data_IF_578355763960
#
_entry.id   IF_578355763960
#
_cell.length_a   1.000
_cell.length_b   1.000
_cell.length_c   1.000
_cell.angle_alpha   90.00
_cell.angle_beta   90.00
_cell.angle_gamma   90.00
#
_symmetry.space_group_name_H-M   'P 1'
#
loop_
_entity.id
_entity.type
_entity.pdbx_description
1 polymer ?
#
# COMPACT_ATOMS: atom_id res chain seq x y z
N UNK A 1 76.31 -14.53 11.86
CA UNK A 1 77.89 -15.04 12.42
C UNK A 1 78.51 -14.04 11.29
N UNK A 2 79.55 -13.30 11.95
CA UNK A 2 79.80 -12.29 13.15
C UNK A 2 80.16 -10.75 13.24
N UNK A 3 79.96 -10.15 13.92
CA UNK A 3 80.80 -8.91 14.51
C UNK A 3 81.61 -7.53 13.61
N UNK A 4 81.41 -6.41 13.97
CA UNK A 4 81.98 -5.53 15.08
C UNK A 4 83.17 -5.06 14.54
N UNK A 5 83.71 -4.11 14.48
CA UNK A 5 83.65 -2.65 15.46
C UNK A 5 84.55 -1.67 14.98
N UNK A 6 84.59 -0.62 15.50
CA UNK A 6 85.23 -0.10 16.10
C UNK A 6 85.91 1.45 15.50
N UNK A 7 85.50 2.66 16.47
CA UNK A 7 86.10 3.73 16.30
C UNK A 7 87.43 4.00 15.97
N UNK A 8 87.27 5.44 15.74
CA UNK A 8 88.31 6.78 16.70
C UNK A 8 88.64 7.90 16.21
N UNK A 9 88.54 8.66 16.41
CA UNK A 9 88.86 10.20 17.24
C UNK A 9 90.47 10.63 16.31
N UNK A 10 90.56 11.69 16.55
CA UNK A 10 90.34 13.45 16.84
C UNK A 10 91.18 14.25 16.09
N UNK A 11 90.85 15.81 16.41
CA UNK A 11 91.62 16.57 16.13
C UNK A 11 91.26 17.44 15.17
N UNK A 12 90.30 18.97 15.53
CA UNK A 12 90.52 20.00 16.09
C UNK A 12 91.60 21.28 15.43
N UNK A 13 91.03 22.10 14.82
CA UNK A 13 90.64 23.50 15.15
C UNK A 13 91.72 24.60 14.84
N UNK A 14 91.68 25.82 14.73
CA UNK A 14 90.88 26.89 14.19
C UNK A 14 90.65 27.87 12.75
N UNK A 15 89.83 28.26 13.06
CA UNK A 15 89.86 29.50 11.77
C UNK A 15 88.52 30.03 11.92
N UNK A 16 87.61 30.44 12.39
CA UNK A 16 86.48 31.23 12.10
C UNK A 16 86.80 32.30 12.51
N UNK A 17 86.84 33.23 11.66
CA UNK A 17 86.67 34.86 11.72
C UNK A 17 87.17 35.17 10.81
N UNK A 18 86.62 35.32 9.31
CA UNK A 18 86.51 36.50 7.99
C UNK A 18 85.78 36.08 7.27
N UNK A 19 84.23 34.94 7.57
CA UNK A 19 83.58 34.54 6.40
C UNK A 19 81.72 34.92 6.34
N UNK A 20 81.68 35.43 7.90
CA UNK A 20 80.53 35.64 8.19
C UNK A 20 79.78 36.93 7.91
N UNK A 21 80.74 37.77 7.26
CA UNK A 21 80.35 39.35 7.22
C UNK A 21 79.80 39.55 5.64
N UNK A 22 79.79 38.77 4.18
CA UNK A 22 79.61 38.71 3.23
C UNK A 22 78.13 37.84 2.99
N UNK A 23 77.83 37.16 3.79
CA UNK A 23 76.34 36.25 3.24
C UNK A 23 75.27 37.17 4.19
N UNK A 24 75.59 37.54 4.77
CA UNK A 24 74.13 37.89 5.64
C UNK A 24 73.64 39.62 4.75
N UNK A 25 74.36 39.92 3.79
CA UNK A 25 73.57 41.24 2.73
C UNK A 25 72.92 40.49 1.96
N UNK A 26 73.01 39.38 1.46
CA UNK A 26 72.69 38.47 0.16
C UNK A 26 71.52 38.21 0.40
N UNK A 27 71.09 37.49 1.34
CA UNK A 27 70.05 36.98 1.78
C UNK A 27 68.63 37.73 2.03
N UNK A 28 69.11 39.27 2.42
CA UNK A 28 68.12 40.26 2.91
C UNK A 28 67.43 40.67 1.81
N UNK A 29 68.19 41.10 0.63
CA UNK A 29 67.84 41.63 -0.58
C UNK A 29 66.61 40.66 -1.44
N UNK A 30 66.89 38.82 -0.81
CA UNK A 30 65.74 38.24 -1.68
C UNK A 30 64.55 37.95 -1.18
N UNK A 31 64.34 37.88 0.17
CA UNK A 31 63.13 38.01 0.92
C UNK A 31 61.99 39.14 0.86
N UNK A 32 62.43 39.98 0.71
CA UNK A 32 61.70 41.35 0.67
C UNK A 32 61.22 41.54 -0.46
N UNK A 33 61.47 41.21 -1.77
CA UNK A 33 60.19 40.79 -2.89
C UNK A 33 59.65 39.46 -3.17
N UNK A 34 60.52 38.84 -2.65
CA UNK A 34 59.46 37.66 -2.80
C UNK A 34 58.26 37.73 -1.49
N UNK A 35 58.34 38.25 -0.58
CA UNK A 35 57.12 39.04 0.42
C UNK A 35 55.88 39.66 -0.57
N UNK A 36 56.43 40.63 -1.20
CA UNK A 36 56.04 41.90 -1.92
C UNK A 36 55.15 41.27 -2.64
N UNK A 37 55.83 40.00 -4.25
CA UNK A 37 54.85 39.44 -4.50
C UNK A 37 53.80 38.45 -4.27
N UNK A 38 54.38 37.39 -3.14
CA UNK A 38 53.53 37.12 -2.38
C UNK A 38 52.12 37.70 -1.73
N UNK A 39 52.13 38.70 -1.49
CA UNK A 39 51.28 39.74 -0.60
C UNK A 39 50.73 40.65 -2.13
N UNK A 40 50.99 40.56 -3.06
CA UNK A 40 50.26 41.24 -4.14
C UNK A 40 49.35 40.13 -5.01
N UNK A 41 49.72 38.83 -4.93
CA UNK A 41 49.29 37.86 -5.61
C UNK A 41 48.48 36.72 -4.66
N UNK A 42 48.69 37.32 -3.24
CA UNK A 42 47.66 36.53 -2.18
C UNK A 42 46.48 38.20 -2.14
N UNK A 43 46.00 38.93 -3.23
CA UNK A 43 45.10 39.41 -2.99
C UNK A 43 44.01 40.28 -3.62
N UNK A 44 44.07 39.65 -5.26
CA UNK A 44 43.31 39.38 -5.98
C UNK A 44 42.31 37.73 -6.50
N UNK A 45 42.39 37.38 -5.68
CA UNK A 45 41.62 36.19 -5.63
C UNK A 45 41.31 35.45 -4.61
N UNK A 46 40.71 35.56 -4.26
CA UNK A 46 39.89 34.61 -3.36
C UNK A 46 40.01 34.90 -1.39
N UNK A 47 39.26 36.07 -0.81
CA UNK A 47 39.01 36.37 -0.19
C UNK A 47 37.67 37.63 -0.32
N UNK A 48 36.91 37.42 -0.82
CA UNK A 48 35.39 37.94 -0.75
C UNK A 48 34.25 37.27 -0.41
N UNK A 49 34.36 36.04 -0.37
CA UNK A 49 33.13 34.67 -0.64
C UNK A 49 33.16 33.49 1.00
N UNK A 50 33.96 34.11 2.10
CA UNK A 50 34.45 33.34 3.48
C UNK A 50 33.64 34.30 4.45
N UNK A 51 33.02 34.22 5.16
CA UNK A 51 32.30 34.90 6.15
C UNK A 51 31.21 36.00 5.84
N UNK A 52 30.13 35.40 5.10
CA UNK A 52 28.70 35.97 6.09
C UNK A 52 27.61 35.08 5.42
N UNK A 53 27.60 33.97 5.07
CA UNK A 53 26.59 33.21 5.03
C UNK A 53 25.97 33.51 6.73
N UNK A 54 25.20 34.15 7.06
CA UNK A 54 24.36 33.94 8.43
C UNK A 54 23.99 32.61 8.18
N UNK A 55 24.42 31.26 8.70
CA UNK A 55 23.75 30.48 8.88
C UNK A 55 22.27 30.55 9.76
N UNK A 56 21.38 30.59 9.05
CA UNK A 56 19.96 30.54 9.45
C UNK A 56 20.02 29.46 10.89
N UNK A 57 19.32 29.91 12.33
CA UNK A 57 19.28 29.46 13.21
C UNK A 57 18.91 27.72 12.55
N UNK A 58 18.57 26.54 13.03
CA UNK A 58 18.26 25.79 12.87
C UNK A 58 16.68 25.30 12.99
N UNK A 59 15.91 25.30 11.64
CA UNK A 59 14.72 25.67 12.15
C UNK A 59 14.01 24.72 12.87
N UNK A 60 13.15 24.90 13.92
CA UNK A 60 12.10 24.03 14.69
C UNK A 60 11.38 23.50 13.97
N UNK A 61 11.08 22.54 14.22
CA UNK A 61 10.09 21.20 13.89
C UNK A 61 8.69 22.22 13.52
N UNK A 62 8.39 23.27 14.49
CA UNK A 62 7.60 23.83 14.39
C UNK A 62 7.45 25.17 12.80
N UNK A 63 9.06 25.67 13.61
CA UNK A 63 9.36 26.85 12.43
C UNK A 63 8.90 26.01 10.63
N UNK A 64 9.20 25.29 10.64
CA UNK A 64 9.30 23.77 9.39
C UNK A 64 7.78 23.43 8.98
N UNK A 65 6.69 22.86 10.15
CA UNK A 65 5.70 23.25 9.84
C UNK A 65 4.71 24.47 9.42
N UNK A 66 5.01 25.69 10.17
CA UNK A 66 4.27 26.81 9.54
C UNK A 66 4.55 27.50 8.34
N UNK A 67 5.93 27.13 8.17
CA UNK A 67 6.61 27.83 6.72
C UNK A 67 5.98 26.40 5.39
N UNK A 68 5.59 25.64 5.82
CA UNK A 68 5.28 24.60 4.85
C UNK A 68 3.49 25.15 4.86
N UNK A 69 3.16 25.52 5.93
CA UNK A 69 1.51 25.20 5.79
C UNK A 69 1.40 26.88 5.15
N UNK A 70 2.02 27.84 5.50
CA UNK A 70 1.67 29.30 4.20
C UNK A 70 1.99 28.67 2.83
N UNK A 71 2.89 28.26 2.85
CA UNK A 71 3.58 27.52 0.84
C UNK A 71 1.95 26.73 0.57
N UNK A 72 2.06 26.01 1.02
CA UNK A 72 0.68 24.93 0.66
C UNK A 72 -0.59 25.57 0.09
N UNK A 73 -0.93 26.55 1.83
CA UNK A 73 -1.89 27.26 1.54
C UNK A 73 -1.77 28.23 0.24
N UNK A 74 -0.70 28.79 0.01
CA UNK A 74 -0.39 29.81 -1.46
C UNK A 74 -0.89 28.90 -2.31
N UNK A 75 -0.15 28.02 -2.47
CA UNK A 75 -0.48 26.70 -3.45
C UNK A 75 -2.34 25.79 -3.85
N UNK A 76 -2.63 25.76 -2.39
CA UNK A 76 -3.98 25.83 -2.76
C UNK A 76 -4.81 26.80 -3.45
N UNK A 77 -4.82 28.30 -2.99
CA UNK A 77 -5.44 29.27 -3.39
C UNK A 77 -5.60 29.64 -5.01
N UNK A 78 -4.27 29.31 -5.29
CA UNK A 78 -3.29 29.69 -6.76
C UNK A 78 -4.45 28.49 -8.12
N UNK A 79 -5.75 29.66 -9.01
CA UNK A 79 -5.34 29.19 -10.11
C UNK A 79 -4.51 28.89 -11.22
N UNK A 80 -4.57 28.79 -11.91
CA UNK A 80 -3.05 28.32 -12.49
C UNK A 80 -2.64 30.09 -13.07
N UNK A 81 -2.35 30.58 -12.41
CA UNK A 81 -1.61 32.00 -13.26
C UNK A 81 0.22 31.59 -12.70
N UNK A 82 0.76 31.93 -13.57
CA UNK A 82 2.18 31.24 -13.67
C UNK A 82 3.06 32.83 -13.18
N UNK A 83 2.94 32.81 -11.94
CA UNK A 83 4.10 33.81 -10.81
C UNK A 83 5.00 33.13 -11.30
N UNK A 84 6.07 34.44 -11.71
CA UNK A 84 7.36 33.49 -11.66
C UNK A 84 8.21 33.22 -10.09
N UNK A 85 7.68 34.01 -9.11
CA UNK A 85 8.32 33.67 -7.88
C UNK A 85 7.53 32.00 -7.49
N UNK A 86 6.70 31.25 -7.87
CA UNK A 86 6.17 29.99 -8.01
C UNK A 86 7.14 29.12 -8.09
N UNK A 87 7.98 29.28 -8.93
CA UNK A 87 9.21 28.04 -8.80
C UNK A 87 10.30 28.05 -7.37
N UNK A 88 10.31 29.24 -6.94
CA UNK A 88 11.26 29.41 -5.72
C UNK A 88 10.51 28.87 -4.82
N UNK A 89 8.94 29.05 -4.69
CA UNK A 89 8.32 28.90 -3.60
C UNK A 89 8.10 27.64 -3.55
N UNK A 90 8.06 26.78 -5.16
CA UNK A 90 8.06 25.47 -5.18
C UNK A 90 9.24 24.61 -4.70
N UNK A 91 10.45 25.14 -4.83
CA UNK A 91 11.49 24.46 -4.69
C UNK A 91 12.06 24.50 -2.73
N UNK A 92 11.50 25.89 -2.46
CA UNK A 92 11.63 26.20 -0.98
C UNK A 92 10.72 24.51 -0.04
N UNK A 93 9.40 24.64 -0.56
CA UNK A 93 8.37 23.67 -0.36
C UNK A 93 9.27 21.93 -0.23
N UNK A 94 9.61 21.53 -1.28
CA UNK A 94 10.33 20.82 -2.06
C UNK A 94 11.35 20.50 -0.47
N UNK A 95 12.22 21.02 -0.07
CA UNK A 95 13.13 21.30 0.76
C UNK A 95 12.34 21.36 2.23
N UNK A 96 11.30 22.04 2.13
CA UNK A 96 10.29 21.52 3.51
C UNK A 96 10.29 20.32 3.90
N UNK A 97 9.22 19.96 2.80
CA UNK A 97 8.64 18.43 3.03
C UNK A 97 9.80 17.46 3.13
N UNK A 98 10.89 17.72 2.22
CA UNK A 98 12.15 16.63 2.75
C UNK A 98 12.55 16.79 3.97
N UNK A 99 12.91 18.50 4.99
CA UNK A 99 13.10 18.38 5.90
C UNK A 99 12.17 17.37 6.78
N UNK A 100 11.13 17.41 6.74
CA UNK A 100 9.82 17.08 7.77
C UNK A 100 9.98 15.65 7.54
N UNK A 101 10.08 15.13 6.57
CA UNK A 101 10.32 13.41 6.27
C UNK A 101 11.55 13.17 7.05
N UNK A 102 12.93 13.89 6.89
CA UNK A 102 14.29 13.36 7.35
C UNK A 102 13.97 13.43 9.63
N UNK A 103 13.27 14.88 9.71
CA UNK A 103 12.49 14.52 11.46
C UNK A 103 12.14 12.96 11.29
N UNK A 104 10.85 12.99 10.87
CA UNK A 104 10.43 11.79 10.98
C UNK A 104 10.89 10.62 11.08
N UNK A 105 12.05 10.28 10.08
CA UNK A 105 12.32 8.98 9.95
C UNK A 105 13.97 8.74 10.50
N UNK A 106 14.52 9.76 10.80
CA UNK A 106 16.01 10.40 10.82
C UNK A 106 16.64 10.08 9.77
N UNK A 107 18.29 10.18 9.67
CA UNK A 107 19.01 9.68 8.87
C UNK A 107 19.88 8.61 8.76
N UNK A 108 20.55 8.45 8.15
CA UNK A 108 21.55 6.68 8.03
C UNK A 108 22.06 6.71 9.30
N UNK A 109 22.52 7.78 10.07
CA UNK A 109 23.26 7.83 11.35
C UNK A 109 23.14 8.09 12.86
N UNK A 110 21.94 8.14 12.34
CA UNK A 110 20.86 8.67 13.62
C UNK A 110 19.26 8.29 13.65
N UNK A 111 18.95 8.17 14.69
CA UNK A 111 17.11 8.18 15.29
C UNK A 111 16.79 9.10 14.91
N UNK A 112 15.48 8.95 14.81
CA UNK A 112 14.70 10.26 14.78
C UNK A 112 14.09 10.38 16.32
N UNK A 113 14.68 12.26 16.64
CA UNK A 113 13.91 12.69 18.03
C UNK A 113 12.79 12.54 18.28
N UNK A 114 12.47 11.61 18.96
CA UNK A 114 11.04 11.40 19.97
C UNK A 114 10.47 13.20 20.12
N UNK A 115 10.98 13.65 20.93
CA UNK A 115 10.78 14.73 20.99
C UNK A 115 10.26 15.89 19.63
N UNK A 116 11.37 15.92 18.94
CA UNK A 116 11.17 16.50 17.49
C UNK A 116 9.86 16.07 16.77
N UNK A 117 9.68 14.48 16.60
CA UNK A 117 8.41 13.95 16.09
C UNK A 117 7.51 14.07 16.74
N UNK A 118 7.32 14.57 17.68
CA UNK A 118 6.26 14.95 19.00
C UNK A 118 5.68 16.57 18.47
N UNK A 119 6.38 17.11 18.39
CA UNK A 119 6.47 18.54 18.23
C UNK A 119 6.08 18.82 16.68
N UNK A 120 6.86 17.77 16.26
CA UNK A 120 6.18 18.00 14.11
C UNK A 120 4.90 17.41 14.21
N UNK A 121 4.48 16.46 14.98
CA UNK A 121 3.19 15.92 15.00
C UNK A 121 2.28 16.82 14.97
N UNK A 122 2.10 16.87 16.62
CA UNK A 122 1.11 18.15 17.16
C UNK A 122 1.11 19.28 16.36
N UNK A 123 1.77 20.35 15.45
CA UNK A 123 2.03 21.21 14.60
C UNK A 123 1.14 20.63 13.46
N UNK A 124 1.41 19.30 12.85
CA UNK A 124 0.89 19.37 11.30
C UNK A 124 -0.58 19.08 11.19
N UNK A 125 -1.06 18.67 12.79
CA UNK A 125 -2.48 18.44 12.61
C UNK A 125 -3.09 19.35 13.14
N UNK A 126 -2.67 20.54 13.75
CA UNK A 126 -3.01 21.67 14.65
C UNK A 126 -3.78 22.87 13.52
N UNK A 127 -2.58 23.08 12.66
CA UNK A 127 -3.14 23.95 11.69
C UNK A 127 -3.42 23.73 10.10
N UNK A 128 -3.74 22.63 9.83
CA UNK A 128 -4.72 21.63 9.27
C UNK A 128 -3.25 20.86 8.09
N UNK A 129 -2.31 21.40 8.13
CA UNK A 129 -1.44 21.36 7.46
C UNK A 129 -1.11 19.81 6.87
N UNK A 130 -1.60 18.68 7.49
CA UNK A 130 -2.04 17.38 7.11
C UNK A 130 -3.04 17.34 5.54
N UNK A 131 -3.83 17.57 6.08
CA UNK A 131 -5.53 18.36 4.87
C UNK A 131 -4.47 18.64 3.75
N UNK A 132 -3.89 19.77 3.81
CA UNK A 132 -3.15 20.92 3.16
C UNK A 132 -2.23 19.82 1.94
N UNK A 133 -1.33 18.87 2.18
CA UNK A 133 -0.40 18.19 1.93
C UNK A 133 -0.84 17.11 1.00
N UNK A 134 -2.08 16.60 1.67
CA UNK A 134 -2.94 15.46 1.00
C UNK A 134 -3.73 15.87 -0.32
N UNK A 135 -4.51 17.43 -0.19
CA UNK A 135 -4.99 18.40 -1.41
C UNK A 135 -4.36 18.91 -2.33
N UNK A 136 -3.11 19.35 -2.08
CA UNK A 136 -1.90 19.95 -2.75
C UNK A 136 -1.14 18.42 -3.58
N UNK A 137 -0.97 17.47 -3.37
CA UNK A 137 -0.43 16.71 -3.81
C UNK A 137 -0.62 16.29 -5.47
N UNK A 138 -1.55 16.79 -6.37
CA UNK A 138 -1.27 16.85 -7.58
C UNK A 138 -0.13 18.12 -8.12
N UNK A 139 -0.05 18.71 -6.97
CA UNK A 139 0.59 20.46 -7.44
C UNK A 139 2.41 20.34 -7.60
N UNK A 140 2.55 18.93 -6.52
CA UNK A 140 3.80 18.75 -6.24
C UNK A 140 4.70 17.82 -6.84
N UNK A 141 5.65 18.05 -7.39
CA UNK A 141 6.86 17.54 -8.26
C UNK A 141 6.75 15.82 -7.63
N UNK A 142 7.52 14.73 -8.39
CA UNK A 142 7.81 13.32 -8.48
C UNK A 142 7.83 13.10 -7.23
N UNK A 143 9.40 13.81 -6.57
CA UNK A 143 10.12 13.61 -5.19
C UNK A 143 9.23 14.36 -3.93
N UNK A 144 8.62 15.49 -3.98
CA UNK A 144 8.01 15.66 -3.19
C UNK A 144 6.55 15.30 -2.93
N UNK A 145 5.77 14.69 -3.77
CA UNK A 145 4.92 13.72 -3.73
C UNK A 145 5.11 12.42 -2.79
N UNK A 146 6.43 11.80 -3.44
CA UNK A 146 6.90 10.65 -2.43
C UNK A 146 7.06 11.17 -1.14
N UNK A 147 7.52 12.31 -0.65
CA UNK A 147 8.16 12.36 0.58
C UNK A 147 7.05 12.75 1.43
N UNK A 148 5.54 14.08 1.30
CA UNK A 148 4.33 13.76 1.49
C UNK A 148 3.65 12.61 1.69
N UNK A 149 3.80 11.57 1.13
CA UNK A 149 3.06 10.21 1.24
C UNK A 149 3.82 9.29 2.54
N UNK A 150 4.97 9.56 2.67
CA UNK A 150 6.10 9.14 3.64
C UNK A 150 5.60 9.92 4.59
N UNK A 151 5.53 11.57 4.91
CA UNK A 151 5.16 12.17 5.73
C UNK A 151 3.85 11.53 6.47
N UNK A 152 2.79 11.87 5.68
CA UNK A 152 1.33 11.83 5.40
C UNK A 152 1.32 9.83 6.41
N UNK A 153 1.80 9.11 6.15
CA UNK A 153 2.01 7.48 6.18
C UNK A 153 2.48 7.71 7.48
N UNK A 154 3.57 7.93 8.03
CA UNK A 154 4.46 7.88 9.51
C UNK A 154 3.50 8.79 10.96
N UNK A 155 3.24 9.69 10.19
CA UNK A 155 2.05 10.46 11.42
C UNK A 155 1.09 9.54 11.74
N UNK A 156 0.44 9.06 11.58
CA UNK A 156 -0.91 7.88 11.56
C UNK A 156 -0.02 7.18 12.64
N UNK A 157 1.70 6.63 12.93
CA UNK A 157 1.71 6.14 13.94
C UNK A 157 2.57 7.05 15.36
N UNK A 158 2.44 8.27 14.94
CA UNK A 158 3.66 9.01 15.83
C UNK A 158 2.50 9.39 16.99
N UNK A 159 3.29 8.54 18.21
CA UNK A 159 2.58 9.36 19.49
C UNK A 159 3.15 10.42 20.17
N UNK A 160 1.76 11.05 20.44
CA UNK A 160 2.00 12.15 21.01
C UNK A 160 1.56 12.58 22.63
N UNK A 161 2.77 12.14 23.42
CA UNK A 161 2.34 12.47 24.52
C UNK A 161 1.97 10.78 25.31
N UNK A 162 2.35 10.11 24.66
CA UNK A 162 1.58 8.58 24.82
C UNK A 162 0.41 8.06 23.84
N UNK A 163 -0.24 9.49 23.49
CA UNK A 163 -0.97 9.21 22.39
C UNK A 163 -1.03 9.27 20.90
N UNK A 164 -2.11 8.71 20.42
CA UNK A 164 -2.34 8.54 18.75
C UNK A 164 -3.57 9.81 18.49
N UNK A 165 -2.87 11.01 18.28
CA UNK A 165 -3.37 12.09 17.91
C UNK A 165 -4.12 12.27 16.28
N UNK A 166 -3.56 11.39 15.47
CA UNK A 166 -3.85 10.91 14.54
C UNK A 166 -5.41 10.75 14.12
N UNK A 167 -5.80 9.58 15.57
CA UNK A 167 -7.68 9.07 14.88
C UNK A 167 -8.30 10.33 15.01
N UNK A 168 -8.01 11.15 15.85
CA UNK A 168 -9.13 12.45 16.80
C UNK A 168 -9.24 13.21 15.59
N UNK A 169 -7.99 13.48 14.79
CA UNK A 169 -7.95 14.39 13.61
C UNK A 169 -8.53 13.84 12.53
N UNK A 170 -8.86 12.92 12.07
CA UNK A 170 -9.15 12.05 10.94
C UNK A 170 -10.56 11.29 11.47
N UNK A 171 -11.16 11.76 12.80
CA UNK A 171 -12.25 11.94 13.10
C UNK A 171 -13.34 12.46 12.85
N UNK A 172 -12.19 13.76 13.34
CA UNK A 172 -13.14 15.50 12.57
C UNK A 172 -12.73 15.90 11.25
N UNK A 173 -12.17 15.27 10.80
CA UNK A 173 -11.92 15.34 8.72
C UNK A 173 -12.15 14.36 8.03
N UNK A 174 -13.43 13.82 8.41
CA UNK A 174 -13.75 12.10 7.43
C UNK A 174 -13.37 12.66 5.87
N UNK A 175 -14.13 13.78 5.35
CA UNK A 175 -14.17 14.41 4.26
C UNK A 175 -12.40 13.80 3.54
N UNK A 176 -11.46 13.86 4.35
CA UNK A 176 -10.18 13.46 3.57
C UNK A 176 -10.09 11.92 3.42
N UNK A 177 -10.71 10.96 3.55
CA UNK A 177 -11.19 9.66 3.02
C UNK A 177 -11.85 9.77 1.96
N UNK A 178 -12.89 10.33 1.82
CA UNK A 178 -13.29 10.62 0.55
C UNK A 178 -12.48 11.49 -0.81
N UNK A 179 -11.89 11.83 -0.52
CA UNK A 179 -10.74 12.96 -1.33
C UNK A 179 -9.53 11.28 -1.53
N UNK A 180 -9.01 10.75 -0.33
CA UNK A 180 -8.11 9.74 -0.53
C UNK A 180 -8.82 7.99 -1.32
N UNK A 181 -9.66 7.50 -1.26
CA UNK A 181 -10.38 6.84 -1.80
C UNK A 181 -10.70 7.05 -3.28
N UNK A 182 -11.33 8.55 -3.71
CA UNK A 182 -11.32 8.58 -5.14
C UNK A 182 -10.04 9.40 -5.76
N UNK A 183 -8.88 9.12 -4.99
CA UNK A 183 -7.71 9.62 -5.67
C UNK A 183 -7.01 8.25 -6.53
N UNK A 184 -7.89 7.15 -6.33
CA UNK A 184 -7.94 5.78 -7.03
C UNK A 184 -7.92 6.28 -8.40
N UNK A 185 -8.76 7.30 -8.92
CA UNK A 185 -9.28 7.61 -10.16
C UNK A 185 -8.49 8.74 -10.82
N UNK A 186 -7.14 8.47 -10.32
CA UNK A 186 -5.99 9.41 -10.83
C UNK A 186 -4.96 7.82 -11.46
N UNK A 187 -4.57 7.33 -12.11
CA UNK A 187 -3.25 6.79 -12.06
C UNK A 187 -1.91 7.11 -12.00
N UNK A 188 -2.17 8.59 -12.31
CA UNK A 188 -0.88 9.30 -11.46
C UNK A 188 -0.34 9.45 -10.22
N UNK A 189 -1.49 9.18 -9.08
CA UNK A 189 -1.73 9.94 -7.92
C UNK A 189 -2.06 8.01 -7.34
N UNK A 190 -2.37 7.31 -7.86
CA UNK A 190 -3.45 6.69 -6.97
C UNK A 190 -2.33 5.52 -5.78
N UNK A 191 -0.92 5.82 -6.03
CA UNK A 191 -0.50 4.56 -5.49
C UNK A 191 0.04 5.38 -4.07
N UNK A 192 -0.17 6.64 -4.21
CA UNK A 192 0.44 7.92 -2.95
C UNK A 192 -1.05 7.48 -1.93
N UNK A 193 -1.79 8.02 -2.92
CA UNK A 193 -3.38 7.95 -1.95
C UNK A 193 -3.56 6.72 -1.77
N UNK A 194 -3.57 5.52 -1.70
CA UNK A 194 -3.62 4.35 -1.74
C UNK A 194 -2.62 3.95 -0.57
N UNK A 195 -1.31 4.41 -0.62
CA UNK A 195 -0.41 4.31 0.60
C UNK A 195 -1.08 5.39 1.98
N UNK A 196 -1.34 6.42 1.40
CA UNK A 196 -2.12 6.97 2.96
C UNK A 196 -2.89 6.75 3.17
N UNK A 197 -4.31 5.83 2.65
CA UNK A 197 -5.30 5.78 2.73
C UNK A 197 -4.90 4.31 3.57
N UNK A 198 -4.13 3.79 3.44
CA UNK A 198 -3.72 2.47 4.40
C UNK A 198 -3.52 2.67 5.51
N UNK A 199 -2.15 3.78 5.63
CA UNK A 199 -2.23 4.29 7.03
C UNK A 199 -3.49 4.56 7.91
N UNK A 200 -4.17 5.63 6.76
CA UNK A 200 -5.23 5.92 7.97
C UNK A 200 -6.65 4.77 8.56
N UNK A 201 -6.39 3.80 7.53
CA UNK A 201 -7.48 2.96 7.82
C UNK A 201 -7.04 1.73 9.50
N UNK A 202 -5.69 2.10 9.80
CA UNK A 202 -5.04 1.58 10.84
C UNK A 202 -6.04 2.01 11.73
N UNK A 203 -6.59 2.93 11.90
CA UNK A 203 -7.32 3.81 12.57
C UNK A 203 -9.06 3.02 13.08
N UNK A 204 -9.67 2.77 13.99
CA UNK A 204 -11.31 2.33 13.41
C UNK A 204 -12.20 2.72 13.31
N UNK A 205 -11.95 4.33 13.42
CA UNK A 205 -12.84 5.33 13.39
C UNK A 205 -12.70 5.35 12.26
N UNK A 206 -11.75 5.59 11.39
CA UNK A 206 -11.39 5.68 10.28
C UNK A 206 -11.76 4.42 9.34
N UNK A 207 -11.87 2.87 9.44
CA UNK A 207 -11.88 2.25 8.64
C UNK A 207 -13.65 1.97 8.25
N UNK A 208 -14.33 2.31 9.95
CA UNK A 208 -16.08 2.56 10.14
C UNK A 208 -16.31 3.74 8.96
N UNK A 209 -15.45 4.48 9.15
CA UNK A 209 -16.08 5.85 8.19
C UNK A 209 -16.46 4.84 6.73
N UNK A 210 -15.14 4.58 6.25
CA UNK A 210 -15.11 3.86 4.87
C UNK A 210 -15.63 3.01 4.57
N UNK A 211 -15.48 1.85 5.59
CA UNK A 211 -17.05 0.75 5.00
C UNK A 211 -18.30 1.07 5.10
N UNK A 212 -18.37 2.21 6.24
CA UNK A 212 -20.46 2.58 6.01
C UNK A 212 -20.31 3.68 4.71
N UNK A 213 -19.93 4.08 3.85
CA UNK A 213 -19.50 4.91 2.64
C UNK A 213 -20.04 4.31 1.91
N UNK A 214 -20.30 5.46 0.61
CA UNK A 214 -20.85 4.50 -0.90
C UNK A 214 -19.11 4.50 -1.66
N UNK A 215 -18.12 4.65 -0.80
CA UNK A 215 -16.79 4.50 -1.81
C UNK A 215 -16.64 3.22 -1.41
N UNK A 216 -17.13 2.25 -0.19
CA UNK A 216 -16.78 0.88 -0.39
C UNK A 216 -17.47 0.06 -1.77
N UNK A 217 -18.35 0.99 -2.53
CA UNK A 217 -18.63 0.06 -3.51
C UNK A 217 -17.63 0.04 -4.54
N UNK A 218 -16.86 1.34 -4.61
CA UNK A 218 -15.92 1.55 -5.79
C UNK A 218 -14.62 0.69 -5.68
N UNK A 219 -14.69 0.21 -4.50
CA UNK A 219 -13.10 -1.09 -4.30
C UNK A 219 -13.31 -1.80 -5.39
N UNK A 220 -14.25 -2.46 -5.96
CA UNK A 220 -15.25 -3.79 -6.46
C UNK A 220 -14.54 -3.01 -7.54
N UNK A 221 -14.54 -2.47 -8.42
CA UNK A 221 -14.18 -1.21 -9.61
C UNK A 221 -12.40 -1.21 -9.22
N UNK A 222 -12.03 -0.55 -8.71
CA UNK A 222 -10.66 -0.39 -8.61
C UNK A 222 -9.87 -1.16 -8.02
N UNK A 223 -10.02 -2.67 -7.50
CA UNK A 223 -9.40 -3.86 -7.79
C UNK A 223 -9.53 -4.81 -9.37
N UNK A 224 -10.06 -3.69 -10.21
CA UNK A 224 -10.30 -4.94 -11.55
C UNK A 224 -9.31 -3.29 -12.52
N UNK A 225 -9.13 -2.40 -12.15
CA UNK A 225 -8.28 -1.43 -12.94
C UNK A 225 -7.36 -2.36 -13.74
N UNK A 226 -7.01 -2.04 -14.94
CA UNK A 226 -5.99 -2.62 -15.90
C UNK A 226 -4.39 -2.64 -15.26
N UNK A 227 -4.25 -1.24 -14.61
CA UNK A 227 -2.90 -1.23 -13.69
C UNK A 227 -2.44 -1.74 -12.95
N UNK A 228 -1.41 -3.03 -13.12
CA UNK A 228 -1.54 -4.17 -12.03
C UNK A 228 -1.41 -3.81 -10.82
N UNK A 229 -0.17 -2.83 -10.90
CA UNK A 229 0.27 -1.86 -9.23
C UNK A 229 -1.20 -0.96 -8.97
N UNK A 230 -1.57 -0.25 -9.77
CA UNK A 230 -3.12 -0.45 -9.14
C UNK A 230 -3.98 -1.15 -8.24
N UNK A 231 -4.71 -1.69 -9.24
CA UNK A 231 -5.41 -2.80 -8.96
C UNK A 231 -5.14 -3.49 -7.66
N UNK A 232 -3.62 -3.92 -7.35
CA UNK A 232 -2.80 -4.70 -6.21
C UNK A 232 -2.67 -3.80 -5.24
N UNK A 233 -2.52 -2.39 -5.31
CA UNK A 233 -2.56 -1.27 -4.16
C UNK A 233 -4.26 -1.07 -4.11
N UNK A 234 -5.44 -1.27 -4.63
CA UNK A 234 -6.45 -1.52 -4.18
C UNK A 234 -7.18 -2.59 -3.33
N UNK A 235 -6.65 -3.57 -4.07
CA UNK A 235 -7.00 -5.16 -3.43
C UNK A 235 -6.45 -5.00 -1.82
N UNK A 236 -5.17 -4.88 -1.76
CA UNK A 236 -4.10 -4.79 -0.67
C UNK A 236 -5.31 -3.76 0.68
N UNK A 237 -5.56 -2.79 0.61
CA UNK A 237 -6.58 -2.00 1.00
C UNK A 237 -7.93 -2.20 1.33
N UNK A 238 -8.42 -2.95 0.20
CA UNK A 238 -9.60 -3.86 0.89
C UNK A 238 -9.47 -4.83 1.39
N UNK A 239 -8.53 -5.79 1.58
CA UNK A 239 -8.47 -6.59 2.12
C UNK A 239 -8.03 -6.39 3.62
N UNK A 240 -7.28 -4.91 4.02
CA UNK A 240 -6.87 -4.56 5.00
C UNK A 240 -7.90 -3.79 5.87
N UNK A 241 -9.29 -3.22 5.23
CA UNK A 241 -10.42 -2.93 5.56
C UNK A 241 -11.29 -4.12 6.36
N UNK A 242 -11.24 -5.28 5.17
CA UNK A 242 -11.97 -6.45 5.40
C UNK A 242 -11.18 -7.23 6.32
N UNK A 243 -10.27 -7.31 7.15
CA UNK A 243 -9.41 -8.06 7.87
C UNK A 243 -9.03 -7.48 9.18
N UNK A 244 -8.56 -6.47 9.48
CA UNK A 244 -8.40 -5.31 10.36
C UNK A 244 -9.18 -5.11 11.46
N UNK A 245 -10.71 -4.77 12.05
CA UNK A 245 -11.15 -4.10 12.77
C UNK A 245 -12.31 -5.19 13.00
N UNK A 246 -11.74 -6.82 13.70
CA UNK A 246 -12.93 -7.54 13.13
C UNK A 246 -14.73 -7.37 13.37
N UNK A 247 -14.50 -6.40 14.77
CA UNK A 247 -16.13 -6.22 15.50
C UNK A 247 -16.72 -5.30 14.02
N UNK A 248 -16.10 -4.45 13.67
CA UNK A 248 -16.53 -3.00 12.89
C UNK A 248 -17.09 -3.82 11.63
N UNK A 249 -16.21 -4.88 11.08
CA UNK A 249 -16.33 -5.63 9.57
C UNK A 249 -17.51 -6.88 9.96
N UNK A 250 -17.40 -7.28 11.04
CA UNK A 250 -18.80 -8.32 11.49
C UNK A 250 -20.03 -7.26 11.38
N UNK A 251 -20.08 -6.06 12.46
CA UNK A 251 -21.22 -5.25 12.25
C UNK A 251 -21.52 -4.87 10.88
N UNK A 252 -20.40 -4.47 10.21
CA UNK A 252 -21.13 -4.24 8.85
C UNK A 252 -21.35 -4.91 7.65
N UNK A 253 -20.47 -6.05 7.70
CA UNK A 253 -21.05 -7.49 6.86
C UNK A 253 -22.65 -7.75 7.51
N UNK A 254 -22.69 -7.75 8.40
CA UNK A 254 -24.54 -8.09 8.86
C UNK A 254 -25.73 -7.01 8.40
N UNK A 255 -25.28 -6.03 8.30
CA UNK A 255 -26.09 -4.94 8.42
C UNK A 255 -25.98 -5.11 6.31
N UNK A 256 -25.59 -5.44 5.84
CA UNK A 256 -25.31 -5.00 4.21
C UNK A 256 -24.79 -6.50 3.85
N UNK A 257 -25.24 -7.71 4.41
CA UNK A 257 -24.45 -9.14 3.67
C UNK A 257 -25.39 -9.28 2.13
N UNK A 258 -26.52 -8.74 1.62
CA UNK A 258 -27.20 -9.20 0.59
C UNK A 258 -26.39 -8.80 -0.52
N UNK A 259 -26.60 -7.16 -0.45
CA UNK A 259 -25.63 -6.21 -1.83
C UNK A 259 -23.76 -6.42 -1.30
N UNK A 260 -23.28 -7.05 -0.24
CA UNK A 260 -22.19 -6.90 -0.52
C UNK A 260 -21.03 -8.59 -1.20
N UNK A 261 -22.16 -9.33 -0.36
CA UNK A 261 -21.96 -10.55 -1.34
C UNK A 261 -22.43 -11.07 -2.59
N UNK A 262 -23.25 -10.58 -2.78
CA UNK A 262 -23.79 -10.15 -4.71
C UNK A 262 -22.61 -9.87 -5.11
N UNK A 263 -21.87 -8.20 -4.93
CA UNK A 263 -21.30 -8.13 -6.04
C UNK A 263 -19.57 -8.91 -5.49
N UNK A 264 -19.45 -9.70 -4.60
CA UNK A 264 -18.09 -10.17 -3.97
C UNK A 264 -18.32 -11.02 -4.77
N UNK A 265 -19.31 -11.82 -4.95
CA UNK A 265 -19.47 -13.32 -5.84
C UNK A 265 -19.38 -12.62 -7.27
N UNK A 266 -20.10 -12.03 -7.58
CA UNK A 266 -20.06 -11.43 -9.29
C UNK A 266 -19.23 -10.65 -9.95
N UNK A 267 -18.65 -9.69 -8.78
CA UNK A 267 -17.44 -8.95 -9.53
C UNK A 267 -15.47 -9.20 -9.23
N UNK A 268 -15.96 -10.18 -8.10
CA UNK A 268 -14.82 -10.66 -7.63
C UNK A 268 -14.32 -12.39 -7.64
N UNK A 269 -15.16 -13.64 -7.68
CA UNK A 269 -15.02 -14.42 -7.56
C UNK A 269 -15.24 -15.49 -9.25
N UNK A 270 -16.33 -14.84 -9.65
CA UNK A 270 -16.66 -14.51 -10.52
C UNK A 270 -15.86 -14.04 -12.34
N UNK A 271 -14.83 -13.05 -11.76
CA UNK A 271 -14.42 -12.28 -12.32
C UNK A 271 -13.59 -12.81 -13.53
N UNK A 272 -13.17 -12.45 -14.67
CA UNK A 272 -12.54 -13.05 -15.74
C UNK A 272 -11.14 -13.05 -15.12
N UNK A 273 -10.45 -12.25 -14.62
CA UNK A 273 -9.47 -11.89 -14.28
C UNK A 273 -8.75 -12.85 -13.07
N UNK A 274 -7.88 -13.71 -13.41
CA UNK A 274 -7.21 -15.12 -12.63
C UNK A 274 -6.59 -14.20 -11.23
N UNK A 275 -5.83 -12.90 -11.27
CA UNK A 275 -5.51 -12.54 -9.81
C UNK A 275 -6.46 -12.52 -8.89
N UNK A 276 -7.54 -11.55 -9.46
CA UNK A 276 -8.79 -10.96 -8.89
C UNK A 276 -9.44 -11.94 -8.05
N UNK A 277 -9.95 -13.21 -9.02
CA UNK A 277 -10.41 -14.29 -8.52
C UNK A 277 -9.63 -15.03 -7.40
N UNK A 278 -8.34 -15.20 -8.05
CA UNK A 278 -7.20 -15.97 -6.89
C UNK A 278 -7.31 -15.03 -5.64
N UNK A 279 -6.90 -14.08 -5.51
CA UNK A 279 -7.08 -13.04 -3.88
C UNK A 279 -8.48 -13.25 -3.62
N UNK A 280 -9.71 -12.89 -4.32
CA UNK A 280 -10.86 -12.78 -3.89
C UNK A 280 -11.28 -14.05 -2.86
N UNK A 281 -11.08 -15.43 -3.68
CA UNK A 281 -11.33 -16.67 -2.79
C UNK A 281 -10.70 -16.79 -1.40
N UNK A 282 -9.77 -16.66 -1.37
CA UNK A 282 -8.44 -16.44 -0.25
C UNK A 282 -8.93 -15.73 0.54
N UNK A 283 -9.52 -14.68 0.39
CA UNK A 283 -10.08 -13.93 1.05
C UNK A 283 -11.74 -13.55 1.67
N UNK A 284 -12.63 -14.20 0.97
CA UNK A 284 -13.30 -15.04 1.45
C UNK A 284 -13.54 -16.26 1.93
N UNK A 285 -12.57 -16.99 2.39
CA UNK A 285 -12.40 -17.57 3.36
C UNK A 285 -11.55 -17.01 4.87
N UNK A 286 -11.03 -15.89 4.88
CA UNK A 286 -10.38 -15.09 5.59
C UNK A 286 -11.81 -14.57 6.35
N UNK A 287 -12.97 -14.16 5.71
CA UNK A 287 -13.64 -13.36 5.91
C UNK A 287 -14.85 -14.60 7.05
N UNK A 288 -14.79 -15.53 5.78
CA UNK A 288 -15.76 -16.57 6.34
C UNK A 288 -15.62 -17.70 7.70
N UNK A 289 -14.06 -17.72 8.12
CA UNK A 289 -13.47 -18.59 9.10
C UNK A 289 -13.44 -17.50 9.50
N UNK A 290 -13.75 -16.33 10.21
CA UNK A 290 -13.72 -15.39 11.52
C UNK A 290 -14.90 -15.41 12.12
N UNK A 291 -14.23 -15.94 13.41
CA UNK A 291 -15.37 -16.30 14.31
C UNK A 291 -16.17 -15.29 15.02
N UNK A 292 -16.29 -14.08 14.71
CA UNK A 292 -17.21 -13.22 14.54
C UNK A 292 -18.16 -12.88 13.36
N UNK A 293 -17.78 -13.42 12.45
CA UNK A 293 -18.57 -13.58 10.94
C UNK A 293 -19.30 -14.43 10.67
N UNK A 294 -19.64 -15.34 11.95
CA UNK A 294 -20.81 -16.56 12.01
C UNK A 294 -21.89 -16.32 11.88
N UNK A 295 -22.47 -15.89 11.57
CA UNK A 295 -23.90 -14.95 11.89
C UNK A 295 -23.85 -14.50 10.27
N UNK A 296 -23.15 -14.90 9.35
CA UNK A 296 -23.12 -14.20 7.94
C UNK A 296 -22.68 -15.35 6.88
N UNK A 297 -21.63 -16.33 7.99
CA UNK A 297 -21.38 -17.39 7.41
C UNK A 297 -21.86 -18.45 7.13
N UNK A 298 -22.80 -18.71 8.32
CA UNK A 298 -24.30 -19.59 8.34
C UNK A 298 -25.20 -19.36 7.13
N UNK A 299 -26.08 -18.05 6.81
CA UNK A 299 -26.40 -17.97 5.55
C UNK A 299 -25.55 -18.17 3.99
N UNK A 300 -24.43 -17.77 4.14
CA UNK A 300 -23.25 -17.77 3.17
C UNK A 300 -23.13 -19.43 2.59
N UNK A 301 -22.88 -20.45 3.35
CA UNK A 301 -22.93 -21.54 3.40
C UNK A 301 -24.64 -22.26 2.50
N UNK A 302 -25.28 -21.59 3.04
CA UNK A 302 -26.84 -22.18 2.82
C UNK A 302 -27.30 -21.93 1.80
N UNK A 303 -26.57 -21.06 0.79
CA UNK A 303 -27.08 -21.00 -0.66
C UNK A 303 -26.48 -22.03 -1.65
N UNK A 304 -27.43 -22.03 -2.75
CA UNK A 304 -27.53 -22.69 -3.64
C UNK A 304 -26.36 -22.10 -4.74
N UNK A 305 -26.74 -21.13 -4.76
CA UNK A 305 -25.88 -20.15 -6.09
C UNK A 305 -24.13 -19.94 -5.25
N UNK A 306 -23.86 -20.02 -3.79
CA UNK A 306 -22.86 -20.03 -3.70
C UNK A 306 -22.34 -20.87 -3.55
N UNK A 307 -22.57 -22.44 -3.26
CA UNK A 307 -22.39 -23.25 -3.33
C UNK A 307 -21.82 -23.38 -4.99
N UNK A 308 -22.25 -23.20 -5.65
CA UNK A 308 -22.28 -23.67 -7.49
C UNK A 308 -20.95 -22.83 -7.74
N UNK A 309 -20.88 -21.78 -7.36
CA UNK A 309 -19.50 -20.62 -7.24
C UNK A 309 -18.74 -21.31 -7.35
N UNK A 310 -18.47 -21.92 -5.85
CA UNK A 310 -17.33 -22.73 -4.89
C UNK A 310 -17.17 -24.12 -5.74
N UNK A 311 -18.02 -24.69 -6.09
CA UNK A 311 -18.04 -25.69 -7.21
C UNK A 311 -17.41 -25.74 -8.31
N UNK A 312 -17.47 -24.58 -8.72
CA UNK A 312 -17.26 -23.58 -10.27
C UNK A 312 -15.48 -23.80 -10.34
N UNK A 313 -15.14 -23.14 -8.64
CA UNK A 313 -13.83 -22.41 -8.51
C UNK A 313 -12.79 -23.88 -8.14
N UNK A 314 -13.42 -24.70 -7.59
CA UNK A 314 -12.68 -26.49 -7.35
C UNK A 314 -12.30 -27.09 -8.90
N UNK A 315 -13.23 -26.65 -9.77
CA UNK A 315 -12.77 -26.81 -11.43
C UNK A 315 -12.39 -26.17 -12.08
N UNK A 316 -11.06 -25.04 -11.76
CA UNK A 316 -10.27 -24.24 -11.74
C UNK A 316 -9.09 -25.11 -12.52
N UNK A 317 -8.07 -24.50 -13.41
CA UNK A 317 -7.00 -25.17 -13.58
C UNK A 317 -5.88 -25.08 -12.80
N UNK A 318 -6.03 -23.91 -12.20
CA UNK A 318 -5.21 -23.45 -10.69
C UNK A 318 -5.20 -23.92 -9.36
N UNK A 319 -4.17 -24.64 -9.06
CA UNK A 319 -3.90 -25.40 -7.41
C UNK A 319 -4.27 -24.39 -6.73
N UNK A 320 -3.54 -23.25 -6.80
CA UNK A 320 -4.10 -22.49 -5.70
C UNK A 320 -5.18 -21.99 -5.36
N UNK A 321 -6.16 -21.41 -6.24
CA UNK A 321 -7.65 -21.54 -6.63
C UNK A 321 -8.34 -22.37 -5.99
N UNK A 322 -7.96 -23.87 -6.24
CA UNK A 322 -8.53 -25.02 -5.82
C UNK A 322 -8.46 -25.32 -4.54
N UNK A 323 -7.12 -24.83 -3.95
CA UNK A 323 -7.01 -25.09 -2.73
C UNK A 323 -7.69 -24.14 -1.57
N UNK A 324 -7.79 -22.83 -1.94
CA UNK A 324 -8.12 -22.30 -1.56
C UNK A 324 -9.97 -22.07 -1.22
N UNK A 325 -10.19 -22.35 -2.59
CA UNK A 325 -11.78 -22.64 -2.37
C UNK A 325 -12.03 -23.58 -1.86
N UNK A 326 -11.75 -25.21 -1.53
CA UNK A 326 -11.75 -26.20 -0.39
C UNK A 326 -11.76 -25.63 0.45
N UNK A 327 -11.30 -24.64 1.29
CA UNK A 327 -11.11 -24.33 2.46
C UNK A 327 -12.30 -23.31 2.93
N UNK A 328 -13.08 -22.67 1.68
CA UNK A 328 -14.98 -22.45 1.71
C UNK A 328 -15.60 -23.43 1.50
N UNK A 329 -15.35 -24.68 0.59
CA UNK A 329 -16.08 -25.66 0.03
C UNK A 329 -16.55 -26.16 1.72
N UNK A 330 -15.06 -26.40 2.57
CA UNK A 330 -15.93 -27.59 3.50
C UNK A 330 -16.48 -26.90 4.39
N UNK A 331 -16.82 -25.87 4.33
CA UNK A 331 -17.79 -24.95 5.63
C UNK A 331 -19.18 -25.13 4.98
N UNK A 332 -19.92 -25.76 3.73
CA UNK A 332 -20.84 -25.88 3.35
C UNK A 332 -21.15 -27.56 3.56
N UNK A 333 -19.74 -28.59 3.61
CA UNK A 333 -19.90 -29.85 4.07
C UNK A 333 -20.03 -30.07 5.62
N UNK A 334 -19.72 -28.78 6.28
CA UNK A 334 -19.19 -29.28 7.79
C UNK A 334 -20.52 -28.76 8.24
N UNK A 335 -21.41 -28.12 7.75
CA UNK A 335 -22.75 -27.26 7.66
C UNK A 335 -24.05 -28.32 8.64
N UNK A 336 -24.17 -28.26 9.98
CA UNK A 336 -25.00 -28.86 10.46
C UNK A 336 -26.08 -28.90 9.83
N UNK A 337 -26.78 -27.73 9.50
CA UNK A 337 -27.86 -27.23 9.69
C UNK A 337 -28.36 -27.50 7.67
N UNK A 338 -28.00 -28.19 6.95
CA UNK A 338 -27.71 -28.18 5.57
C UNK A 338 -29.23 -27.83 4.72
N UNK A 339 -29.40 -27.17 3.91
CA UNK A 339 -30.42 -27.35 3.60
C UNK A 339 -30.77 -28.12 2.06
N UNK A 340 -31.95 -28.44 2.34
CA UNK A 340 -32.07 -29.73 1.39
C UNK A 340 -31.54 -29.30 -0.36
N UNK A 341 -31.63 -28.25 -0.78
CA UNK A 341 -31.00 -27.96 -2.26
C UNK A 341 -29.33 -28.22 -1.78
N UNK A 342 -28.73 -27.88 -0.98
CA UNK A 342 -27.39 -27.99 -0.90
C UNK A 342 -27.17 -29.57 -0.60
N UNK A 343 -28.09 -30.29 0.16
CA UNK A 343 -27.45 -31.51 0.00
C UNK A 343 -27.82 -32.61 -1.25
N UNK A 344 -29.31 -32.00 -1.88
CA UNK A 344 -29.30 -32.46 -3.19
C UNK A 344 -28.23 -32.61 -4.25
N UNK A 345 -27.53 -31.12 -4.57
CA UNK A 345 -26.39 -30.89 -4.96
C UNK A 345 -24.90 -31.70 -4.86
N UNK A 346 -25.09 -31.90 -3.31
CA UNK A 346 -23.62 -33.07 -3.02
C UNK A 346 -23.93 -34.43 -3.65
N UNK A 347 -25.07 -34.72 -3.18
CA UNK A 347 -25.73 -36.04 -3.71
C UNK A 347 -25.56 -36.26 -5.44
N UNK A 348 -26.09 -35.16 -5.94
CA UNK A 348 -26.38 -35.39 -6.95
C UNK A 348 -24.87 -35.59 -8.00
N UNK A 349 -24.02 -34.49 -7.16
CA UNK A 349 -22.21 -34.50 -8.20
C UNK A 349 -21.23 -35.63 -7.13
N UNK A 350 -22.17 -36.77 -6.17
CA UNK A 350 -20.97 -37.48 -4.97
C UNK A 350 -19.87 -37.83 -5.42
N UNK A 351 -20.11 -38.60 -7.35
CA UNK A 351 -19.29 -39.67 -7.44
C UNK A 351 -17.79 -38.43 -8.10
N UNK A 352 -18.72 -37.67 -8.49
CA UNK A 352 -17.58 -36.48 -9.05
C UNK A 352 -16.75 -35.73 -8.18
N UNK A 353 -17.50 -35.56 -6.73
CA UNK A 353 -16.38 -34.96 -5.95
C UNK A 353 -15.85 -35.71 -5.55
N UNK A 354 -16.28 -37.32 -4.78
CA UNK A 354 -15.05 -38.18 -4.65
C UNK A 354 -13.89 -38.84 -5.08
N UNK A 355 -13.88 -38.76 -6.84
CA UNK A 355 -13.01 -38.33 -7.50
C UNK A 355 -11.97 -37.39 -7.90
N UNK A 356 -12.55 -36.44 -7.44
CA UNK A 356 -11.90 -35.22 -7.96
C UNK A 356 -10.55 -35.02 -6.20
N UNK A 357 -11.19 -35.48 -5.24
CA UNK A 357 -10.97 -35.37 -4.32
C UNK A 357 -9.28 -36.39 -3.83
N UNK A 358 -9.93 -37.50 -4.23
CA UNK A 358 -8.57 -38.71 -4.12
C UNK A 358 -7.62 -38.31 -5.06
N UNK A 359 -7.95 -37.57 -6.57
CA UNK A 359 -6.62 -36.65 -6.96
C UNK A 359 -5.96 -35.45 -6.38
N UNK A 360 -6.84 -35.27 -5.38
CA UNK A 360 -6.78 -33.57 -4.90
C UNK A 360 -5.16 -33.62 -4.17
N UNK A 361 -3.87 -33.30 -4.37
CA UNK A 361 -3.01 -33.22 -3.80
C UNK A 361 -2.40 -31.65 -3.69
N UNK A 362 -1.45 -31.42 -2.65
CA UNK A 362 -1.36 -30.36 -2.75
C UNK A 362 0.09 -30.59 -2.57
N UNK A 363 1.54 -30.02 -3.10
CA UNK A 363 3.12 -30.07 -3.33
C UNK A 363 3.55 -29.95 -1.99
N UNK A 364 2.72 -30.04 -0.78
CA UNK A 364 3.39 -29.53 0.61
C UNK A 364 2.97 -30.47 1.24
N UNK A 365 3.57 -31.35 1.88
CA UNK A 365 2.64 -32.49 3.34
C UNK A 365 2.38 -31.22 4.63
N UNK A 366 1.11 -31.01 4.05
CA UNK A 366 0.67 -30.17 5.43
C UNK A 366 -0.87 -31.36 5.91
N UNK A 367 -1.02 -31.62 7.16
CA UNK A 367 -1.51 -33.24 7.93
C UNK A 367 -2.98 -32.68 8.45
N UNK A 368 -3.02 -31.01 8.39
CA UNK A 368 -4.43 -30.08 8.49
C UNK A 368 -5.03 -30.77 7.14
N UNK A 369 -4.52 -30.06 6.40
CA UNK A 369 -5.11 -30.47 4.76
C UNK A 369 -5.87 -31.76 4.67
N UNK A 370 -4.83 -33.01 4.97
CA UNK A 370 -5.14 -33.76 4.55
C UNK A 370 -5.90 -34.74 5.49
N UNK A 371 -6.16 -34.24 6.71
CA UNK A 371 -6.93 -34.27 7.81
C UNK A 371 -8.77 -33.96 7.61
N UNK A 372 -8.85 -32.35 6.99
CA UNK A 372 -10.05 -31.98 6.32
C UNK A 372 -10.80 -32.50 4.96
N UNK A 373 -9.40 -32.43 4.27
CA UNK A 373 -9.85 -33.62 2.97
C UNK A 373 -10.67 -35.17 3.61
N UNK A 374 -10.19 -35.79 4.77
CA UNK A 374 -10.57 -36.87 4.40
C UNK A 374 -12.03 -36.63 5.03
N UNK A 375 -12.07 -35.58 6.15
CA UNK A 375 -12.96 -35.54 6.97
C UNK A 375 -14.72 -34.89 6.13
N UNK A 376 -14.13 -33.98 4.75
CA UNK A 376 -15.11 -33.94 3.63
C UNK A 376 -15.77 -34.75 3.16
N UNK A 377 -14.83 -35.73 2.39
CA UNK A 377 -14.58 -37.21 1.60
C UNK A 377 -15.47 -37.79 2.75
N UNK A 378 -15.52 -38.03 3.76
CA UNK A 378 -16.68 -39.04 4.52
C UNK A 378 -17.96 -38.36 4.80
N UNK A 379 -17.75 -37.61 4.80
CA UNK A 379 -19.15 -36.15 4.85
C UNK A 379 -20.24 -36.59 3.60
N UNK A 380 -18.99 -35.89 2.79
CA UNK A 380 -20.33 -36.85 1.38
C UNK A 380 -20.60 -37.63 1.55
N UNK A 381 -19.50 -39.09 1.40
CA UNK A 381 -20.09 -40.35 1.08
C UNK A 381 -21.38 -40.68 1.77
N UNK A 382 -21.05 -40.65 3.08
CA UNK A 382 -22.36 -40.74 4.00
C UNK A 382 -23.90 -39.69 4.20
N UNK A 383 -23.52 -38.49 3.32
CA UNK A 383 -24.76 -38.00 2.68
C UNK A 383 -25.83 -39.02 2.31
N UNK A 384 -27.14 -38.53 2.68
CA UNK A 384 -28.35 -39.20 1.92
C UNK A 384 -29.05 -38.18 1.22
N UNK A 385 -30.09 -38.67 0.43
CA UNK A 385 -30.90 -37.22 -0.30
C UNK A 385 -31.92 -36.81 0.73
N UNK A 386 -32.69 -35.71 1.12
CA UNK A 386 -33.43 -35.30 2.09
C UNK A 386 -34.80 -35.08 0.66
N UNK A 387 -35.78 -35.55 0.80
CA UNK A 387 -37.08 -35.47 0.21
C UNK A 387 -37.22 -36.12 -1.43
N UNK A 388 -37.88 -35.99 -2.10
CA UNK A 388 -38.33 -36.40 -3.46
C UNK A 388 -36.79 -35.59 -4.31
N UNK A 389 -36.34 -36.63 -4.93
CA UNK A 389 -35.38 -36.41 -5.85
C UNK A 389 -36.23 -35.54 -7.29
N UNK A 390 -35.88 -34.28 -7.28
CA UNK A 390 -36.37 -33.70 -8.67
C UNK A 390 -36.55 -35.13 -9.48
N UNK A 391 -37.62 -35.47 -10.31
CA UNK A 391 -37.84 -36.57 -11.21
C UNK A 391 -37.99 -35.46 -12.45
N UNK A 392 -36.45 -35.13 -12.57
CA UNK A 392 -36.52 -34.49 -13.82
C UNK A 392 -36.20 -35.58 -14.78
N UNK A 393 -37.58 -35.14 -15.33
CA UNK A 393 -38.09 -35.51 -16.96
C UNK A 393 -36.62 -34.73 -17.96
N UNK A 394 -35.86 -35.80 -18.43
CA UNK A 394 -35.18 -35.39 -19.66
C UNK A 394 -36.16 -34.93 -20.82
N UNK A 395 -36.28 -33.68 -20.99
CA UNK A 395 -36.90 -32.62 -21.31
C UNK A 395 -35.44 -33.07 -22.83
N UNK A 396 -35.76 -33.92 -23.63
CA UNK A 396 -34.29 -33.71 -24.39
C UNK A 396 -34.43 -32.64 -25.42
N UNK A 397 -32.68 -32.16 -25.08
CA UNK A 397 -32.85 -31.32 -25.70
C UNK A 397 -32.29 -31.65 -27.66
N UNK A 398 -33.39 -30.45 -28.21
CA UNK A 398 -33.19 -31.21 -29.49
C UNK A 398 -31.93 -30.72 -30.21
N UNK A 399 -31.53 -32.05 -31.06
CA UNK A 399 -30.37 -32.21 -31.78
C UNK A 399 -29.60 -31.13 -32.61
N UNK A 400 -28.52 -30.60 -32.29
CA UNK A 400 -27.83 -29.49 -32.94
C UNK A 400 -27.56 -29.91 -34.55
N UNK A 401 -28.26 -28.97 -35.21
CA UNK A 401 -28.07 -28.76 -36.50
C UNK A 401 -26.80 -28.89 -37.19
N UNK A 402 -25.99 -30.40 -37.89
CA UNK A 402 -25.11 -30.15 -38.47
C UNK A 402 -25.34 -29.11 -39.27
N UNK A 403 -23.93 -28.31 -39.69
CA UNK A 403 -23.63 -27.21 -41.09
C UNK A 403 -23.62 -28.16 -41.98
N UNK A 404 -24.44 -27.53 -42.98
CA UNK A 404 -24.57 -27.65 -44.59
C UNK A 404 -25.46 -26.66 -45.17
N UNK A 405 -25.23 -25.36 -45.78
CA UNK A 405 -25.64 -24.99 -47.22
C UNK A 405 -26.93 -24.00 -47.05
N UNK A 406 -26.70 -22.54 -46.58
CA UNK A 406 -27.52 -21.42 -47.13
C UNK A 406 -28.83 -21.75 -47.94
N UNK A 407 -28.99 -20.22 -46.98
CA UNK A 407 -29.47 -19.05 -47.66
C UNK A 407 -30.36 -18.08 -47.14
N UNK A 408 -29.83 -16.91 -47.44
CA UNK A 408 -30.73 -15.23 -46.80
C UNK A 408 -32.03 -15.42 -47.12
N UNK A 409 -33.21 -14.97 -46.18
CA UNK A 409 -34.32 -14.06 -45.90
C UNK A 409 -34.76 -13.44 -44.94
N UNK A 410 -34.29 -11.93 -44.63
CA UNK A 410 -34.86 -11.07 -43.62
C UNK A 410 -36.13 -10.61 -44.21
N UNK A 411 -37.40 -10.72 -43.26
CA UNK A 411 -37.39 -8.70 -42.71
C UNK A 411 -38.20 -8.89 -41.48
N UNK A 412 -37.56 -7.40 -41.17
CA UNK A 412 -38.48 -6.19 -40.70
C UNK A 412 -39.46 -6.72 -39.34
N UNK A 413 -39.56 -5.82 -38.44
CA UNK A 413 -40.52 -5.10 -37.54
C UNK A 413 -40.88 -6.15 -36.59
N UNK A 414 -41.51 -5.07 -35.10
CA UNK A 414 -41.67 -4.06 -35.06
C UNK A 414 -41.21 -3.69 -33.30
N UNK A 415 -40.99 -2.49 -33.03
CA UNK A 415 -41.06 -2.30 -31.49
C UNK A 415 -42.05 -1.32 -31.50
N UNK A 416 -43.22 -1.42 -29.91
CA UNK A 416 -43.67 -0.89 -28.79
C UNK A 416 -44.41 -1.74 -27.93
N UNK A 417 -43.91 -0.73 -26.89
CA UNK A 417 -44.35 -0.39 -25.93
C UNK A 417 -45.20 -1.30 -24.54
N UNK A 418 -44.53 -0.81 -23.33
CA UNK A 418 -45.75 -0.99 -22.24
C UNK A 418 -45.04 0.02 -21.33
N UNK A 419 -45.75 0.55 -20.86
CA UNK A 419 -45.88 1.77 -19.21
C UNK A 419 -45.27 1.50 -18.34
#
# INVERSE_FOLDING_TARGET
MPMLATQIAADKTPGLEKREKESHKAVKRSSSNLKKLFTKALRSTGVKYIFKSKTKPPKTPIDVVRRSTFLLASLDSFEDNVDPKRFDKMQELDSLLHEMKSILYGSNECEPAVEACAQLTQELFRDNTLRLIILCLPKLNLEARKDATRIVANLQRQPVNSRLIASDYLEANPDLMDHLVSGYDDPGLALHYGAMLRECIRHQVVARYVLRSEHMKRFFDYMQIPEFDVAADATATFKELMTRHKSTIAEFLFENYDWFFTEFNAKLLESANYITRRQAIKLLGDILLDRLNSPMMTPYVSSKDNLRILMNLLRESSKNIQLDAFHVFKLFVANRNKPSDIVNILVANRSKLLRFFASFRIDKEDEQFEADKAQVVKEIAELEAIGPLFSGELHKFPPTPTASGELYKTPTACIRQLI
#
